data_IF_069415361827
#
_entry.id   IF_069415361827
#
_cell.length_a   1.000
_cell.length_b   1.000
_cell.length_c   1.000
_cell.angle_alpha   90.00
_cell.angle_beta   90.00
_cell.angle_gamma   90.00
#
_symmetry.space_group_name_H-M   'P 1'
#
loop_
_entity.id
_entity.type
_entity.pdbx_description
1 polymer ?
#
# COMPACT_ATOMS: atom_id res chain seq x y z
N UNK A 1 17.98 -0.70 19.09
CA UNK A 1 16.86 -1.03 17.98
C UNK A 1 16.14 -0.13 18.27
N UNK A 2 16.27 0.77 17.01
CA UNK A 2 15.64 2.03 16.83
C UNK A 2 14.35 1.99 15.53
N UNK A 3 13.23 1.87 16.70
CA UNK A 3 11.72 2.21 15.70
C UNK A 3 11.39 3.51 15.21
N UNK A 4 11.04 3.79 14.28
CA UNK A 4 10.34 4.52 13.34
C UNK A 4 8.89 4.48 13.19
N UNK A 5 8.46 5.58 13.75
CA UNK A 5 7.22 5.72 13.43
C UNK A 5 6.76 6.73 13.21
N UNK A 6 5.65 6.62 11.55
CA UNK A 6 5.37 8.20 10.91
C UNK A 6 4.09 7.77 11.02
N UNK A 7 3.56 8.98 11.46
CA UNK A 7 2.08 9.08 10.74
C UNK A 7 2.23 10.58 9.92
N UNK A 8 1.92 9.61 8.35
CA UNK A 8 1.80 10.10 7.32
C UNK A 8 0.54 9.92 6.74
N UNK A 9 -0.38 10.62 6.58
CA UNK A 9 -1.89 10.14 5.70
C UNK A 9 -1.27 10.50 4.24
N UNK A 10 -1.05 9.40 3.79
CA UNK A 10 -0.80 9.21 2.44
C UNK A 10 -1.91 9.28 1.73
N UNK A 11 -2.45 9.45 0.59
CA UNK A 11 -3.55 9.66 0.02
C UNK A 11 -3.03 9.06 -1.43
N UNK A 12 -3.55 7.67 -1.45
CA UNK A 12 -3.48 7.00 -2.47
C UNK A 12 -3.92 6.88 -3.89
N UNK A 13 -3.69 6.90 -5.00
CA UNK A 13 -4.65 7.72 -6.23
C UNK A 13 -5.68 6.27 -6.51
N UNK A 14 -6.38 6.66 -7.54
CA UNK A 14 -7.36 5.35 -7.61
C UNK A 14 -6.84 4.47 -8.70
N UNK A 15 -6.72 3.27 -8.00
CA UNK A 15 -6.10 1.78 -9.15
C UNK A 15 -7.54 1.15 -9.36
N UNK A 16 -7.64 0.96 -10.88
CA UNK A 16 -8.36 0.38 -11.83
C UNK A 16 -7.59 -1.04 -12.54
N UNK A 17 -8.59 -1.91 -12.05
CA UNK A 17 -7.82 -3.56 -12.42
C UNK A 17 -9.12 -4.29 -12.77
N UNK A 18 -8.60 -4.71 -14.24
CA UNK A 18 -9.94 -5.71 -14.93
C UNK A 18 -8.88 -6.80 -14.95
N UNK A 19 -9.87 -8.41 -13.92
CA UNK A 19 -9.29 -9.61 -13.56
C UNK A 19 -10.21 -10.30 -14.67
N UNK A 20 -9.89 -11.28 -15.18
CA UNK A 20 -10.58 -12.59 -15.84
C UNK A 20 -10.63 -13.44 -14.20
N UNK A 21 -11.85 -13.48 -13.97
CA UNK A 21 -12.36 -14.58 -13.32
C UNK A 21 -12.85 -16.18 -14.37
N UNK A 22 -12.07 -17.46 -14.22
CA UNK A 22 -12.26 -18.26 -14.34
C UNK A 22 -14.30 -18.67 -14.41
N UNK A 23 -14.84 -19.26 -15.46
CA UNK A 23 -15.73 -19.17 -15.16
C UNK A 23 -17.11 -18.45 -15.32
N UNK A 24 -16.63 -17.20 -15.17
CA UNK A 24 -18.11 -15.88 -14.23
C UNK A 24 -17.73 -15.05 -15.92
N UNK A 25 -17.14 -13.99 -15.84
CA UNK A 25 -16.38 -13.28 -16.86
C UNK A 25 -15.33 -12.44 -16.59
N UNK A 26 -14.90 -11.41 -17.49
CA UNK A 26 -14.13 -10.40 -16.82
C UNK A 26 -15.05 -9.30 -15.70
N UNK A 27 -14.11 -9.28 -14.96
CA UNK A 27 -14.68 -8.15 -13.96
C UNK A 27 -13.59 -7.36 -13.86
N UNK A 28 -14.13 -5.29 -13.74
CA UNK A 28 -13.46 -4.59 -13.32
C UNK A 28 -13.42 -3.88 -11.50
N UNK A 29 -12.37 -3.94 -11.15
CA UNK A 29 -11.89 -3.90 -9.65
C UNK A 29 -11.46 -2.40 -9.53
N UNK A 30 -12.25 -1.99 -8.86
CA UNK A 30 -12.07 -0.62 -8.30
C UNK A 30 -11.62 -0.44 -7.45
N UNK A 31 -10.66 0.21 -6.90
CA UNK A 31 -9.61 0.54 -5.34
C UNK A 31 -10.13 2.06 -5.57
N UNK A 32 -10.28 2.62 -4.52
CA UNK A 32 -10.21 4.23 -4.12
C UNK A 32 -10.61 4.93 -2.60
N UNK A 33 -10.11 6.11 -2.60
CA UNK A 33 -10.11 6.63 -1.29
C UNK A 33 -8.97 6.03 0.14
N UNK A 34 -8.04 5.54 -0.89
CA UNK A 34 -6.96 4.44 -0.09
C UNK A 34 -6.35 5.78 0.68
N UNK A 35 -6.45 5.44 2.27
CA UNK A 35 -5.82 6.36 3.12
C UNK A 35 -4.65 5.50 4.03
N UNK A 36 -3.36 5.62 4.30
CA UNK A 36 -2.34 5.25 5.25
C UNK A 36 -2.79 5.58 6.33
N UNK A 37 -3.31 5.07 7.35
CA UNK A 37 -3.13 5.84 8.61
C UNK A 37 -1.97 5.73 9.67
N UNK A 38 -1.07 4.56 9.82
CA UNK A 38 0.02 4.55 10.56
C UNK A 38 1.09 3.22 9.76
N UNK A 39 2.37 3.66 9.42
CA UNK A 39 3.52 2.24 9.65
C UNK A 39 4.24 2.76 10.26
N UNK A 40 4.44 1.40 10.87
CA UNK A 40 5.42 0.51 11.99
C UNK A 40 6.37 -0.19 11.23
N UNK A 41 7.29 0.03 11.32
CA UNK A 41 8.80 0.09 11.23
C UNK A 41 9.66 -0.63 12.52
N UNK A 42 8.91 -2.35 12.59
CA UNK A 42 9.45 -2.81 14.03
C UNK A 42 11.42 -2.57 13.75
N UNK A 43 11.96 -3.04 12.86
CA UNK A 43 13.14 -3.34 12.42
C UNK A 43 13.69 -2.12 11.37
N UNK A 44 13.88 -0.97 11.85
CA UNK A 44 15.15 -0.08 11.21
C UNK A 44 16.75 -0.13 11.29
N UNK A 45 17.03 -0.12 10.23
CA UNK A 45 18.54 -0.28 10.25
C UNK A 45 18.79 1.26 9.76
N UNK A 46 20.14 1.73 10.33
CA UNK A 46 20.65 2.83 9.79
C UNK A 46 22.16 2.29 9.41
N UNK A 47 22.02 2.52 8.01
CA UNK A 47 23.53 2.44 7.46
C UNK A 47 24.11 3.82 7.13
N UNK A 48 25.10 4.36 7.64
CA UNK A 48 25.68 5.06 7.23
C UNK A 48 26.80 4.80 5.87
N UNK A 49 26.71 5.82 4.64
CA UNK A 49 26.87 5.42 3.88
C UNK A 49 28.02 6.67 3.41
N UNK A 50 29.22 6.75 2.07
CA UNK A 50 29.42 7.99 1.87
C UNK A 50 29.04 9.89 1.57
N UNK A 51 27.71 9.31 1.55
CA UNK A 51 27.42 10.29 0.52
C UNK A 51 25.91 11.13 1.62
N UNK A 52 25.89 10.36 3.09
CA UNK A 52 25.09 10.62 4.05
C UNK A 52 23.93 9.09 5.03
N UNK A 53 22.96 9.63 5.62
CA UNK A 53 22.28 8.51 6.59
C UNK A 53 21.59 7.88 5.54
N UNK A 54 21.35 6.64 5.24
CA UNK A 54 20.39 5.49 4.54
C UNK A 54 19.87 4.83 5.82
N UNK A 55 18.48 4.73 5.78
CA UNK A 55 17.74 4.64 6.66
C UNK A 55 16.71 3.17 5.88
N UNK A 56 16.63 2.23 5.76
CA UNK A 56 16.45 0.88 5.51
C UNK A 56 15.40 0.33 6.63
N UNK A 57 14.39 0.49 6.25
CA UNK A 57 12.90 0.10 7.06
C UNK A 57 12.39 -1.95 6.64
N UNK A 58 12.74 -2.75 7.20
CA UNK A 58 11.95 -4.08 6.78
C UNK A 58 11.25 -4.61 7.99
N UNK A 59 10.07 -5.40 7.31
CA UNK A 59 9.24 -5.41 8.44
C UNK A 59 8.10 -4.55 8.73
N UNK A 60 7.74 -3.39 7.35
CA UNK A 60 6.64 -2.70 7.82
C UNK A 60 5.23 -3.04 7.67
N UNK A 61 4.83 -3.19 8.90
CA UNK A 61 3.47 -3.31 8.67
C UNK A 61 2.62 -1.61 8.83
N UNK A 62 1.44 -1.83 8.00
CA UNK A 62 0.45 -0.66 7.67
C UNK A 62 -1.03 -0.72 7.56
N UNK A 63 -1.18 0.11 8.35
CA UNK A 63 -2.58 0.00 8.65
C UNK A 63 -3.89 1.10 7.90
N UNK A 64 -4.42 0.12 6.48
CA UNK A 64 -4.62 1.20 5.53
C UNK A 64 -6.59 0.90 5.48
N UNK A 65 -6.98 1.87 4.93
CA UNK A 65 -8.57 2.14 4.57
C UNK A 65 -8.80 2.02 3.47
N UNK A 66 -10.02 1.65 2.76
CA UNK A 66 -9.83 1.79 1.44
C UNK A 66 -11.55 1.21 1.11
N UNK A 67 -12.12 2.17 0.11
CA UNK A 67 -13.41 1.86 -0.60
C UNK A 67 -13.01 0.78 -1.87
N UNK A 68 -13.89 -0.15 -1.84
CA UNK A 68 -13.38 -1.22 -3.23
C UNK A 68 -15.07 -1.88 -3.49
N UNK A 69 -14.75 -1.73 -5.17
CA UNK A 69 -15.92 -2.20 -5.75
C UNK A 69 -15.94 -2.83 -7.01
N UNK A 70 -16.34 -3.97 -7.60
CA UNK A 70 -16.04 -4.61 -8.36
C UNK A 70 -17.46 -4.25 -9.23
N UNK A 71 -17.21 -4.28 -10.73
CA UNK A 71 -18.54 -4.40 -12.00
C UNK A 71 -18.23 -5.74 -12.63
N UNK A 72 -18.92 -6.34 -13.19
CA UNK A 72 -19.38 -7.39 -14.15
C UNK A 72 -18.88 -6.27 -15.86
N UNK A 73 -17.95 -6.78 -16.59
CA UNK A 73 -17.86 -6.33 -17.73
C UNK A 73 -18.96 -7.09 -18.67
N UNK A 74 -20.35 -6.98 -18.30
CA UNK A 74 -20.81 -7.58 -19.66
C UNK A 74 -20.36 -7.25 -21.05
N UNK A 75 -20.44 -8.33 -22.00
CA UNK A 75 -20.24 -8.08 -23.43
C UNK A 75 -21.60 -7.25 -23.93
#
# INVERSE_FOLDING_TARGET
MASISSMFLLILPRIVKSVKIPFVSNIEMVLSNVTIYEMEAPKSYIRPGDAGFTIIASEITCNLSMSWHYTTVLP
#
